data_IF_132341631166
#
_entry.id   IF_132341631166
#
_cell.length_a   1.000
_cell.length_b   1.000
_cell.length_c   1.000
_cell.angle_alpha   90.00
_cell.angle_beta   90.00
_cell.angle_gamma   90.00
#
_symmetry.space_group_name_H-M   'P 1'
#
loop_
_entity.id
_entity.type
_entity.pdbx_description
1 polymer ?
#
# COMPACT_ATOMS: atom_id res chain seq x y z
N UNK A 1 -20.85 -2.15 9.03
CA UNK A 1 -20.82 -1.14 7.98
C UNK A 1 -20.11 -2.14 7.11
N UNK A 2 -20.18 -1.75 5.58
CA UNK A 2 -19.96 -2.16 4.77
C UNK A 2 -18.41 -2.08 4.43
N UNK A 3 -18.11 -0.51 4.61
CA UNK A 3 -16.61 0.15 4.95
C UNK A 3 -15.81 -0.93 6.26
N UNK A 4 -16.45 -1.53 7.58
CA UNK A 4 -15.63 -1.36 8.26
C UNK A 4 -15.15 -3.50 7.51
N UNK A 5 -15.91 -3.85 7.36
CA UNK A 5 -15.61 -5.02 6.24
C UNK A 5 -14.28 -4.87 4.99
N UNK A 6 -14.39 -4.01 4.49
CA UNK A 6 -13.04 -3.57 3.51
C UNK A 6 -12.24 -3.54 4.20
N UNK A 7 -12.21 -2.56 5.41
CA UNK A 7 -11.25 -2.11 6.11
C UNK A 7 -10.47 -2.89 6.86
N UNK A 8 -11.26 -4.38 7.29
CA UNK A 8 -10.99 -5.30 8.34
C UNK A 8 -9.82 -6.10 6.76
N UNK A 9 -10.40 -6.47 5.98
CA UNK A 9 -10.19 -6.97 4.98
C UNK A 9 -8.81 -6.33 4.20
N UNK A 10 -8.88 -4.98 4.41
CA UNK A 10 -7.52 -4.37 3.45
C UNK A 10 -6.45 -4.58 4.60
N UNK A 11 -6.88 -4.52 6.13
CA UNK A 11 -5.92 -4.42 7.11
C UNK A 11 -5.38 -5.52 6.87
N UNK A 12 -5.93 -6.79 6.85
CA UNK A 12 -5.03 -8.17 6.90
C UNK A 12 -4.61 -8.22 5.69
N UNK A 13 -4.68 -7.97 4.29
CA UNK A 13 -3.91 -8.15 3.28
C UNK A 13 -2.77 -7.08 3.15
N UNK A 14 -2.38 -5.64 3.72
CA UNK A 14 -1.35 -5.32 4.05
C UNK A 14 -0.42 -5.56 5.04
N UNK A 15 -1.24 -5.84 6.23
CA UNK A 15 0.08 -6.25 7.07
C UNK A 15 0.41 -7.89 6.66
N UNK A 16 -0.09 -8.90 5.58
CA UNK A 16 0.62 -10.07 4.96
C UNK A 16 1.73 -9.48 4.00
N UNK A 17 0.96 -8.65 2.96
CA UNK A 17 1.87 -8.34 1.86
C UNK A 17 3.01 -7.77 2.49
N UNK A 18 3.31 -6.82 3.73
CA UNK A 18 4.43 -6.08 4.54
C UNK A 18 5.07 -7.32 5.52
N UNK A 19 4.85 -8.62 5.04
CA UNK A 19 5.07 -9.48 6.13
C UNK A 19 5.08 -8.86 7.90
N UNK A 20 4.16 -8.47 8.02
CA UNK A 20 4.23 -8.00 9.69
C UNK A 20 5.66 -6.98 9.88
N UNK A 21 6.02 -6.34 8.92
CA UNK A 21 7.10 -5.36 8.82
C UNK A 21 6.98 -3.87 8.97
N UNK A 22 7.45 -3.32 9.67
CA UNK A 22 7.40 -1.70 9.96
C UNK A 22 8.42 -1.13 8.40
N UNK A 23 7.63 -0.96 7.24
CA UNK A 23 8.21 -0.56 6.38
C UNK A 23 9.49 0.70 6.58
N UNK A 24 9.79 1.17 7.52
CA UNK A 24 10.56 2.36 8.08
C UNK A 24 11.51 1.80 8.61
N UNK A 25 11.59 0.89 10.33
CA UNK A 25 12.74 0.52 10.29
C UNK A 25 13.03 -1.41 9.89
N UNK A 26 12.40 -1.41 9.66
CA UNK A 26 12.42 -3.56 8.67
C UNK A 26 11.85 -4.28 10.43
N UNK A 27 11.72 -3.44 11.18
CA UNK A 27 10.96 -4.96 12.60
C UNK A 27 10.25 -5.55 12.10
N UNK A 28 10.16 -6.56 12.25
CA UNK A 28 8.71 -7.20 12.68
C UNK A 28 7.48 -7.06 13.54
N UNK A 29 6.43 -6.44 13.78
CA UNK A 29 5.64 -6.33 14.19
C UNK A 29 4.23 -6.89 14.44
N UNK A 30 3.53 -6.67 15.34
CA UNK A 30 2.13 -7.99 16.00
C UNK A 30 1.35 -7.15 16.89
N UNK A 31 0.27 -7.19 17.35
CA UNK A 31 -0.84 -6.69 18.19
C UNK A 31 -0.83 -5.32 18.15
N UNK A 32 -0.01 -4.73 19.37
CA UNK A 32 -0.51 -3.15 19.29
C UNK A 32 0.40 -2.38 18.56
N UNK A 33 1.37 -3.12 18.25
CA UNK A 33 2.49 -2.39 17.27
C UNK A 33 2.47 -2.27 15.71
N UNK A 34 1.39 -3.20 15.19
CA UNK A 34 1.41 -3.62 13.83
C UNK A 34 0.28 -2.32 13.07
N UNK A 35 0.52 -1.01 13.08
CA UNK A 35 -0.16 -0.23 12.38
C UNK A 35 -0.06 -0.68 11.00
N UNK A 36 -1.71 -0.13 10.08
CA UNK A 36 -1.47 0.13 8.55
C UNK A 36 -1.63 1.72 8.65
N UNK A 37 -0.74 2.43 8.06
CA UNK A 37 -0.59 3.90 7.68
C UNK A 37 -1.16 4.62 6.20
N UNK A 38 -1.60 5.61 6.62
CA UNK A 38 -1.94 6.07 4.98
C UNK A 38 -0.76 7.24 4.34
N UNK A 39 -0.35 6.73 3.51
CA UNK A 39 0.74 8.07 2.96
C UNK A 39 -0.06 9.54 2.64
N UNK A 40 -1.20 9.18 1.57
CA UNK A 40 -1.91 10.73 1.75
C UNK A 40 -2.96 9.95 2.74
N UNK A 41 -3.80 11.04 3.29
CA UNK A 41 -4.13 11.14 5.16
C UNK A 41 -6.16 11.02 3.92
N UNK A 42 -6.64 10.43 4.51
CA UNK A 42 -7.85 10.01 3.75
C UNK A 42 -9.13 10.99 4.53
N UNK A 43 -8.31 12.44 5.26
CA UNK A 43 -8.88 13.80 4.88
C UNK A 43 -9.04 14.08 3.73
N UNK A 44 -7.58 14.32 3.24
CA UNK A 44 -7.82 14.98 1.68
C UNK A 44 -8.38 14.49 0.77
N UNK A 45 -8.93 12.58 0.67
CA UNK A 45 -9.56 12.18 -0.08
C UNK A 45 -9.85 10.46 -0.09
N UNK A 46 -11.32 10.61 -0.08
CA UNK A 46 -11.95 9.43 0.46
C UNK A 46 -11.50 8.08 -0.62
N UNK A 47 -11.45 8.76 -1.95
CA UNK A 47 -11.17 7.29 -2.62
C UNK A 47 -9.25 6.48 -2.96
N UNK A 48 -8.59 7.14 -1.63
CA UNK A 48 -7.39 6.13 -1.82
C UNK A 48 -7.67 6.07 -0.13
N UNK A 49 -9.07 5.52 0.37
CA UNK A 49 -8.79 4.98 1.92
C UNK A 49 -8.50 3.55 2.67
N UNK A 50 -8.78 3.07 0.81
CA UNK A 50 -8.52 1.80 0.90
C UNK A 50 -7.69 0.90 0.05
N UNK A 51 -6.75 2.19 -1.06
CA UNK A 51 -5.93 1.98 -2.17
C UNK A 51 -4.58 1.35 -1.36
N UNK A 52 -4.45 -0.25 -2.01
CA UNK A 52 -3.34 -0.40 -1.43
C UNK A 52 -1.47 0.19 -1.21
N UNK A 53 -2.09 0.80 -2.67
CA UNK A 53 -0.29 2.18 -2.75
C UNK A 53 -0.50 3.07 -1.82
N UNK A 54 -1.60 3.62 -1.04
CA UNK A 54 -1.62 4.52 -0.34
C UNK A 54 -1.37 4.09 1.37
N UNK A 55 -1.35 2.38 1.41
CA UNK A 55 -1.21 2.00 2.72
C UNK A 55 0.07 1.56 2.93
N UNK A 56 0.84 1.08 4.04
CA UNK A 56 2.12 0.51 4.66
C UNK A 56 1.77 0.36 6.24
N UNK A 57 2.53 -0.82 6.26
CA UNK A 57 2.87 -1.41 7.96
C UNK A 57 3.71 -0.27 8.56
N UNK A 58 3.82 0.14 9.63
CA UNK A 58 4.36 0.86 10.21
C UNK A 58 4.53 0.42 11.68
N UNK A 59 5.88 0.65 12.80
CA UNK A 59 5.35 0.32 14.21
C UNK A 59 4.72 1.47 14.97
N UNK A 60 4.37 1.63 15.86
CA UNK A 60 3.53 2.73 16.55
C UNK A 60 4.46 3.53 17.25
N UNK A 61 5.89 3.49 17.21
CA UNK A 61 6.97 4.67 17.46
C UNK A 61 6.92 5.71 16.33
N UNK A 62 6.76 4.89 15.18
CA UNK A 62 7.71 5.59 13.24
C UNK A 62 6.01 6.15 13.11
N UNK A 63 4.89 5.25 13.26
CA UNK A 63 3.69 5.72 13.03
C UNK A 63 3.04 6.87 13.45
N UNK A 64 3.29 6.91 15.29
CA UNK A 64 2.74 7.92 16.03
C UNK A 64 3.48 9.38 16.45
N UNK A 65 4.82 8.38 16.49
CA UNK A 65 6.39 9.60 17.20
C UNK A 65 7.05 9.90 15.47
N UNK A 66 6.70 9.47 14.54
CA UNK A 66 7.99 9.98 13.42
C UNK A 66 6.78 10.76 12.29
N UNK A 67 5.86 9.46 11.59
CA UNK A 67 5.13 9.66 10.67
C UNK A 67 4.58 11.19 10.47
N UNK A 68 3.34 11.09 11.22
CA UNK A 68 2.27 12.22 11.45
C UNK A 68 3.30 13.85 12.48
N UNK A 69 4.33 13.72 12.94
CA UNK A 69 5.28 14.51 13.53
C UNK A 69 6.33 15.61 12.45
N UNK A 70 7.03 14.52 11.71
CA UNK A 70 7.58 14.76 10.81
C UNK A 70 7.15 14.76 9.66
N UNK A 71 5.70 15.60 8.95
CA UNK A 71 4.94 15.48 7.41
C UNK A 71 6.23 15.40 6.63
N UNK A 72 6.41 16.82 5.83
CA UNK A 72 7.92 16.95 5.05
C UNK A 72 8.93 15.81 4.86
N UNK A 73 9.61 15.87 5.87
CA UNK A 73 10.43 14.34 6.03
C UNK A 73 9.84 12.89 5.61
N UNK A 74 8.72 12.43 6.50
CA UNK A 74 7.74 11.43 5.89
C UNK A 74 7.62 11.29 4.71
N UNK A 75 7.28 12.54 3.48
CA UNK A 75 6.82 12.26 2.80
C UNK A 75 8.08 12.46 1.45
N UNK A 76 9.43 13.00 1.99
CA UNK A 76 10.62 12.75 1.27
C UNK A 76 10.74 11.33 1.27
N UNK A 77 10.90 10.60 2.32
CA UNK A 77 11.39 9.52 2.56
C UNK A 77 10.45 8.63 1.86
N UNK A 78 9.22 8.56 1.53
CA UNK A 78 8.04 7.73 1.06
C UNK A 78 8.45 7.69 -0.36
N UNK A 79 8.96 9.18 -0.95
CA UNK A 79 9.06 8.92 -1.98
C UNK A 79 10.77 8.09 -2.81
N UNK A 80 11.79 8.59 -1.82
CA UNK A 80 12.79 8.08 -2.16
C UNK A 80 12.66 6.22 -2.20
N UNK A 81 11.92 5.76 -1.19
CA UNK A 81 11.52 4.49 -0.35
C UNK A 81 10.91 3.57 -1.85
N UNK A 82 9.50 4.70 -2.16
CA UNK A 82 8.87 3.65 -2.98
C UNK A 82 8.00 4.44 -3.87
N UNK A 83 9.08 5.27 -5.12
CA UNK A 83 9.12 6.13 -6.39
C UNK A 83 8.11 5.55 -7.12
N UNK A 84 7.66 4.53 -7.33
CA UNK A 84 6.57 4.22 -8.27
C UNK A 84 5.53 4.53 -7.90
N UNK A 85 5.10 3.96 -6.59
CA UNK A 85 4.13 4.20 -5.53
C UNK A 85 3.52 5.89 -4.78
N UNK A 86 4.71 6.52 -4.73
CA UNK A 86 5.08 8.11 -4.89
C UNK A 86 4.10 8.99 -6.01
N UNK A 87 4.67 8.29 -7.18
CA UNK A 87 4.11 8.66 -8.86
C UNK A 87 2.84 8.61 -9.12
N UNK A 88 2.43 7.04 -8.67
CA UNK A 88 0.75 6.90 -8.76
C UNK A 88 0.12 7.46 -8.17
N UNK A 89 0.37 7.97 -6.71
CA UNK A 89 -0.35 8.76 -5.70
C UNK A 89 -0.18 9.98 -5.96
N UNK A 90 0.57 10.80 -6.56
CA UNK A 90 0.43 11.79 -7.05
C UNK A 90 -0.13 12.06 -8.48
N UNK A 91 -0.49 11.18 -9.79
CA UNK A 91 -1.62 10.79 -9.86
C UNK A 91 -3.12 11.12 -9.67
N UNK A 92 -3.10 9.99 -8.60
CA UNK A 92 -4.47 10.06 -7.89
C UNK A 92 -4.62 10.74 -7.56
N UNK A 93 -3.84 12.11 -6.97
CA UNK A 93 -4.59 13.30 -6.64
C UNK A 93 -5.03 14.46 -7.15
N UNK A 94 -4.39 13.92 -8.65
CA UNK A 94 -4.91 14.86 -9.59
C UNK A 94 -6.55 14.91 -9.59
N UNK A 95 -7.08 13.73 -9.25
CA UNK A 95 -8.26 13.05 -9.67
C UNK A 95 -9.79 14.04 -8.11
N UNK A 96 -10.64 14.91 -8.81
CA UNK A 96 -11.41 15.91 -7.98
C UNK A 96 -12.31 15.22 -6.89
N UNK A 97 -11.69 15.43 -5.42
CA UNK A 97 -12.16 14.71 -4.16
C UNK A 97 -13.96 15.05 -4.56
N UNK A 98 -14.28 13.21 -4.26
CA UNK A 98 -16.09 13.01 -4.12
C UNK A 98 -16.15 12.03 -3.19
N UNK A 99 -17.22 11.91 -2.97
CA UNK A 99 -17.32 10.43 -1.69
C UNK A 99 -17.50 9.12 -2.87
N UNK A 100 -17.22 8.04 -2.10
CA UNK A 100 -16.87 6.49 -2.81
C UNK A 100 -18.88 6.65 -2.85
N UNK A 101 -19.45 5.80 -3.94
CA UNK A 101 -20.95 5.89 -4.01
C UNK A 101 -21.04 4.58 -3.49
N UNK A 102 -22.21 3.80 -3.35
CA UNK A 102 -22.57 2.81 -2.36
C UNK A 102 -21.96 1.42 -3.66
N UNK A 103 -22.30 1.38 -5.00
CA UNK A 103 -21.78 0.51 -6.02
C UNK A 103 -20.12 0.46 -5.71
N UNK A 104 -19.35 1.02 -6.33
CA UNK A 104 -17.89 1.50 -5.61
C UNK A 104 -17.30 0.58 -4.42
N UNK A 105 -17.72 0.94 -3.22
CA UNK A 105 -17.68 -0.09 -2.30
C UNK A 105 -18.27 -2.05 -2.48
N UNK A 106 -19.33 -2.03 -2.98
CA UNK A 106 -19.67 -3.38 -3.27
C UNK A 106 -18.48 -3.56 -3.92
N UNK A 107 -18.07 -3.28 -5.56
CA UNK A 107 -17.10 -3.65 -6.22
C UNK A 107 -15.70 -4.22 -5.69
N UNK A 108 -15.78 -2.83 -4.92
CA UNK A 108 -13.82 -2.51 -4.01
C UNK A 108 -14.09 -4.24 -3.01
N UNK A 109 -15.41 -4.29 -2.27
CA UNK A 109 -15.67 -5.61 -1.17
C UNK A 109 -15.23 -7.12 -1.63
N UNK A 110 -15.65 -6.82 -3.47
CA UNK A 110 -15.11 -8.27 -3.92
C UNK A 110 -13.91 -8.32 -4.25
N UNK A 111 -13.68 -7.16 -5.05
CA UNK A 111 -12.02 -7.13 -5.50
C UNK A 111 -11.40 -7.66 -4.25
N UNK A 112 -11.37 -6.94 -3.51
CA UNK A 112 -10.71 -7.18 -1.91
C UNK A 112 -10.75 -9.12 -1.34
N UNK A 113 -11.98 -8.93 -1.45
CA UNK A 113 -12.47 -10.47 -0.72
C UNK A 113 -11.70 -11.83 -1.84
N UNK A 114 -11.42 -11.54 -2.88
CA UNK A 114 -11.11 -12.15 -3.87
C UNK A 114 -9.49 -11.65 -4.47
N UNK A 115 -8.98 -10.83 -3.75
CA UNK A 115 -6.94 -10.35 -3.59
C UNK A 115 -6.29 -11.73 -3.07
N UNK A 116 -5.76 -12.30 -3.99
CA UNK A 116 -5.10 -12.78 -3.73
C UNK A 116 -3.16 -12.68 -3.89
N UNK A 117 -2.36 -12.27 -2.31
CA UNK A 117 -1.65 -11.86 -2.96
C UNK A 117 -0.05 -12.40 -3.00
N UNK A 118 0.31 -12.36 -4.08
CA UNK A 118 1.66 -13.27 -4.34
C UNK A 118 2.39 -12.92 -3.88
N UNK A 119 2.45 -14.10 -2.53
CA UNK A 119 3.94 -14.09 -1.84
C UNK A 119 5.38 -14.47 -2.52
N UNK A 120 5.84 -13.25 -2.68
CA UNK A 120 7.53 -13.57 -3.68
C UNK A 120 8.20 -13.92 -2.29
N UNK A 121 8.02 -15.58 -1.86
CA UNK A 121 9.23 -15.46 -0.48
C UNK A 121 10.55 -15.35 -1.56
N UNK A 122 11.55 -14.70 -1.72
CA UNK A 122 12.67 -14.20 -1.77
C UNK A 122 13.42 -15.19 -0.94
N UNK A 123 13.45 -16.72 -0.97
CA UNK A 123 14.38 -17.02 -0.37
C UNK A 123 16.14 -16.90 -0.47
N UNK A 124 16.52 -15.76 0.26
CA UNK A 124 18.00 -16.35 0.46
C UNK A 124 18.21 -16.22 1.89
N UNK A 125 18.84 -17.90 2.20
CA UNK A 125 19.24 -17.44 3.52
C UNK A 125 20.46 -17.03 3.98
N UNK A 126 20.16 -16.23 4.99
CA UNK A 126 21.42 -15.99 5.10
C UNK A 126 22.84 -16.75 5.61
N UNK A 127 23.57 -17.04 4.98
CA UNK A 127 24.53 -17.82 5.57
C UNK A 127 25.45 -17.08 7.06
N UNK A 128 25.35 -17.80 7.72
CA UNK A 128 26.10 -17.27 9.11
C UNK A 128 27.50 -16.72 8.75
N UNK A 129 27.73 -15.90 9.12
CA UNK A 129 28.65 -15.03 9.86
C UNK A 129 29.02 -13.75 9.80
N UNK A 130 29.05 -12.97 10.57
CA UNK A 130 30.14 -11.75 11.38
C UNK A 130 29.02 -10.42 11.04
N UNK A 131 29.10 -9.87 12.79
CA UNK A 131 28.53 -8.42 13.25
C UNK A 131 29.60 -7.93 12.45
N UNK A 132 28.95 -6.56 11.07
CA UNK A 132 29.47 -5.26 11.03
C UNK A 132 28.46 -4.45 10.56
N UNK A 133 28.50 -3.35 10.78
CA UNK A 133 27.79 -1.81 10.98
C UNK A 133 27.13 -1.60 9.97
N UNK A 134 25.87 -1.27 9.70
CA UNK A 134 25.06 -0.09 8.92
C UNK A 134 24.37 -0.79 7.52
N UNK A 135 23.09 -0.99 6.86
CA UNK A 135 22.58 -1.31 5.83
C UNK A 135 23.03 0.09 5.21
N UNK A 136 23.73 -0.30 3.83
CA UNK A 136 24.15 0.37 2.40
C UNK A 136 22.84 -0.51 1.50
N UNK A 137 22.42 0.39 0.94
CA UNK A 137 21.26 -0.20 -0.37
C UNK A 137 21.83 -1.60 -0.93
N UNK A 138 20.91 -2.51 -0.75
CA UNK A 138 21.29 -4.01 -1.45
C UNK A 138 20.74 -3.47 -2.66
N UNK A 139 21.15 -3.86 -3.98
CA UNK A 139 20.50 -4.41 -5.07
C UNK A 139 19.68 -5.08 -4.92
N UNK A 140 18.59 -4.70 -5.64
CA UNK A 140 17.43 -5.77 -5.90
C UNK A 140 17.39 -5.96 -7.49
N UNK A 141 17.83 -7.27 -7.82
CA UNK A 141 16.99 -7.92 -8.92
C UNK A 141 15.86 -8.32 -8.92
N UNK A 142 15.25 -7.71 -10.20
CA UNK A 142 13.92 -8.17 -10.38
C UNK A 142 13.84 -8.82 -11.70
N UNK A 143 13.68 -10.52 -11.30
CA UNK A 143 13.32 -11.14 -12.38
C UNK A 143 11.74 -10.82 -13.30
N UNK A 144 12.16 -10.98 -14.15
CA UNK A 144 10.93 -10.89 -15.33
C UNK A 144 10.07 -12.03 -15.33
N UNK A 145 8.94 -11.63 -14.42
CA UNK A 145 7.97 -13.08 -15.45
C UNK A 145 6.50 -12.42 -14.57
N UNK A 146 5.21 -12.81 -15.11
CA UNK A 146 4.30 -12.20 -15.54
C UNK A 146 3.52 -11.38 -14.55
N UNK A 147 3.57 -10.12 -14.66
CA UNK A 147 2.82 -9.53 -13.59
C UNK A 147 1.42 -9.13 -13.76
N UNK A 148 0.46 -9.79 -13.27
CA UNK A 148 -0.77 -8.87 -13.06
C UNK A 148 -0.79 -7.11 -12.86
N UNK A 149 -0.97 -6.98 -14.15
CA UNK A 149 -1.09 -5.03 -14.55
C UNK A 149 -2.43 -4.32 -13.75
N UNK A 150 -1.56 -4.09 -12.41
CA UNK A 150 -2.52 -3.30 -11.76
C UNK A 150 -2.45 -2.00 -12.45
N UNK A 151 -2.80 -1.36 -13.45
CA UNK A 151 -2.30 -0.37 -13.85
C UNK A 151 -3.06 0.49 -13.40
N UNK A 152 -2.87 2.05 -13.42
CA UNK A 152 -4.48 2.83 -13.66
C UNK A 152 -5.04 2.66 -14.91
N UNK A 153 -4.32 2.21 -16.31
CA UNK A 153 -4.95 2.13 -17.53
C UNK A 153 -5.60 0.88 -17.05
N UNK A 154 -5.84 -0.05 -16.60
CA UNK A 154 -6.47 -1.42 -16.68
C UNK A 154 -7.99 -0.61 -15.60
N UNK A 155 -7.76 0.03 -15.17
CA UNK A 155 -8.91 0.65 -14.07
C UNK A 155 -9.50 1.81 -15.05
N UNK A 156 -8.62 2.55 -15.38
CA UNK A 156 -9.32 3.27 -16.67
C UNK A 156 -10.24 2.83 -17.89
N UNK A 157 -9.63 1.87 -18.19
CA UNK A 157 -10.62 0.93 -19.44
C UNK A 157 -11.45 0.35 -19.04
N UNK A 158 -11.40 -0.16 -18.24
CA UNK A 158 -12.74 -0.49 -17.16
C UNK A 158 -13.89 0.27 -17.10
N UNK A 159 -13.38 1.74 -16.66
CA UNK A 159 -14.46 2.54 -16.41
C UNK A 159 -15.05 3.30 -17.74
N UNK A 160 -14.28 3.29 -18.66
CA UNK A 160 -14.73 4.04 -20.15
C UNK A 160 -14.97 2.88 -20.75
N UNK A 161 -14.99 1.70 -20.25
CA UNK A 161 -15.77 0.36 -21.01
C UNK A 161 -17.33 0.56 -20.48
N UNK A 162 -17.27 0.94 -19.13
CA UNK A 162 -18.99 0.78 -18.62
C UNK A 162 -19.73 1.59 -18.88
N UNK A 163 -18.63 3.16 -19.11
CA UNK A 163 -19.58 4.68 -19.41
C UNK A 163 -20.22 4.48 -20.82
N UNK A 164 -19.67 3.53 -21.80
CA UNK A 164 -19.99 2.99 -22.94
C UNK A 164 -21.13 2.04 -23.33
N UNK A 165 -21.76 1.94 -22.33
CA UNK A 165 -22.92 0.96 -22.32
C UNK A 165 -23.97 1.78 -22.08
N UNK A 166 -24.91 0.95 -23.03
CA UNK A 166 -26.22 2.11 -23.25
C UNK A 166 -26.81 1.56 -21.83
N UNK A 167 -28.24 2.11 -21.25
CA UNK A 167 -28.67 2.24 -20.44
C UNK A 167 -29.91 1.47 -20.52
#
# INVERSE_FOLDING_TARGET
KLKDKIKKEVDIIIKERDDYTCQYCGKRVSGFDCHVSHVVPVSKTKLLEFDFQNLKILCFRHHIHWWHKNPLEAGKWFREKFPDRAKYLEGRLLEKPRPIKMYELRDLYEEVKNYKPTLTVSNTKPESGRIVKGPTPREVKISKEEKVDYSLEARLKKHEEREKMPS
#
